data_IF_734434362066
#
_entry.id   IF_734434362066
#
_cell.length_a   1.000
_cell.length_b   1.000
_cell.length_c   1.000
_cell.angle_alpha   90.00
_cell.angle_beta   90.00
_cell.angle_gamma   90.00
#
_symmetry.space_group_name_H-M   'P 1'
#
loop_
_entity.id
_entity.type
_entity.pdbx_description
1 polymer ?
#
# COMPACT_ATOMS: atom_id res chain seq x y z
N UNK A 1 13.78 19.27 21.56
CA UNK A 1 12.92 18.37 22.63
C UNK A 1 13.20 16.86 22.15
N UNK A 2 13.46 15.87 21.64
CA UNK A 2 13.92 14.60 21.55
C UNK A 2 15.23 14.70 22.82
N UNK A 3 16.42 15.22 21.81
CA UNK A 3 17.45 15.37 23.12
C UNK A 3 17.07 15.46 24.21
N UNK A 4 16.71 16.72 24.54
CA UNK A 4 16.57 17.10 25.72
C UNK A 4 15.50 15.28 26.94
N UNK A 5 14.38 15.31 26.25
CA UNK A 5 13.77 13.79 26.75
C UNK A 5 15.27 12.69 26.72
N UNK A 6 15.76 12.43 26.26
CA UNK A 6 16.99 11.39 25.86
C UNK A 6 17.55 11.54 27.45
N UNK A 7 18.14 13.09 27.36
CA UNK A 7 19.52 13.17 28.49
C UNK A 7 18.50 13.39 29.92
N UNK A 8 17.50 13.45 30.09
CA UNK A 8 16.31 12.96 31.35
C UNK A 8 15.80 11.61 31.39
N UNK A 9 16.82 10.80 30.83
CA UNK A 9 16.78 8.97 30.84
C UNK A 9 15.53 8.49 30.33
N UNK A 10 14.32 9.14 29.42
CA UNK A 10 13.67 8.84 28.74
C UNK A 10 13.61 7.79 28.33
N UNK A 11 13.04 6.06 27.99
CA UNK A 11 13.01 5.14 27.56
C UNK A 11 12.74 5.30 25.73
N UNK A 12 13.69 5.15 24.66
CA UNK A 12 13.20 5.47 23.89
C UNK A 12 12.30 4.12 23.43
N UNK A 13 11.89 3.61 24.09
CA UNK A 13 10.70 2.35 23.44
C UNK A 13 9.64 2.85 24.34
N UNK A 14 9.50 3.82 25.29
CA UNK A 14 8.12 3.90 25.94
C UNK A 14 6.99 3.41 25.34
N UNK A 15 5.94 2.95 25.85
CA UNK A 15 4.73 2.31 25.31
C UNK A 15 3.46 3.49 25.89
N UNK A 16 2.86 3.86 25.10
CA UNK A 16 1.64 4.49 25.31
C UNK A 16 0.45 3.48 25.80
N UNK A 17 -0.34 3.70 25.88
CA UNK A 17 -1.65 2.88 26.57
C UNK A 17 -2.26 2.31 25.32
N UNK A 18 -1.86 3.09 24.21
CA UNK A 18 -2.54 2.02 22.92
C UNK A 18 -1.19 1.41 21.86
N UNK A 19 -0.15 1.07 23.00
CA UNK A 19 1.52 0.36 22.21
C UNK A 19 2.25 1.54 21.73
N UNK A 20 1.76 2.58 21.49
CA UNK A 20 2.38 3.35 20.71
C UNK A 20 3.67 3.91 21.04
N UNK A 21 4.68 3.44 20.63
CA UNK A 21 6.64 3.65 20.49
C UNK A 21 6.57 5.11 20.26
N UNK A 22 7.55 6.10 20.16
CA UNK A 22 7.67 7.47 19.97
C UNK A 22 8.28 7.08 18.48
N UNK A 23 8.64 5.83 17.91
CA UNK A 23 9.09 5.68 16.42
C UNK A 23 7.82 5.92 15.85
N UNK A 24 6.46 4.87 16.34
CA UNK A 24 5.47 4.66 15.56
C UNK A 24 5.12 6.19 15.43
N UNK A 25 4.70 7.04 16.46
CA UNK A 25 4.32 8.43 16.40
C UNK A 25 5.28 9.72 15.27
N UNK A 26 6.68 9.47 15.68
CA UNK A 26 7.49 10.07 14.81
C UNK A 26 7.13 9.68 13.57
N UNK A 27 6.84 8.30 12.68
CA UNK A 27 6.30 7.55 11.80
C UNK A 27 5.39 8.32 11.12
N UNK A 28 4.06 8.21 11.95
CA UNK A 28 2.08 8.80 11.64
C UNK A 28 2.24 10.17 11.37
N UNK A 29 2.86 10.98 12.15
CA UNK A 29 3.76 12.54 11.82
C UNK A 29 4.35 12.98 10.57
N UNK A 30 4.84 12.09 10.53
CA UNK A 30 6.36 12.39 8.98
C UNK A 30 7.44 13.00 9.65
N UNK A 31 7.46 13.31 10.96
CA UNK A 31 8.96 13.41 11.52
C UNK A 31 10.00 12.68 11.23
N UNK A 32 10.31 12.95 9.41
CA UNK A 32 11.54 12.52 9.39
C UNK A 32 13.29 12.42 10.45
N UNK A 33 13.41 13.84 10.54
CA UNK A 33 14.63 13.45 11.10
C UNK A 33 14.42 12.99 12.68
N UNK A 34 13.48 12.76 13.21
CA UNK A 34 13.28 12.28 14.49
C UNK A 34 12.92 10.90 14.45
N UNK A 35 12.59 9.97 13.40
CA UNK A 35 12.79 8.92 12.52
C UNK A 35 14.24 8.51 12.52
N UNK A 36 15.03 8.96 11.77
CA UNK A 36 16.18 8.84 11.59
C UNK A 36 17.07 8.84 12.88
N UNK A 37 16.95 9.89 13.63
CA UNK A 37 17.64 10.01 15.02
C UNK A 37 16.93 8.33 16.42
N UNK A 38 16.21 7.82 16.12
CA UNK A 38 15.28 7.00 16.98
C UNK A 38 16.23 5.48 15.97
N UNK A 39 15.83 5.52 15.07
CA UNK A 39 16.74 4.46 14.13
C UNK A 39 18.07 4.27 14.79
N UNK A 40 19.26 5.51 14.20
CA UNK A 40 20.07 5.25 14.65
C UNK A 40 20.58 5.10 16.62
N UNK A 41 19.12 5.40 16.70
CA UNK A 41 19.72 5.10 18.68
C UNK A 41 18.93 3.48 19.02
N UNK A 42 18.85 2.71 18.13
CA UNK A 42 18.28 1.49 17.79
C UNK A 42 16.59 1.48 18.41
N UNK A 43 16.11 2.01 18.40
CA UNK A 43 14.71 1.88 18.57
C UNK A 43 14.03 0.95 18.25
N UNK A 44 13.20 0.30 18.85
CA UNK A 44 12.25 -1.49 18.36
C UNK A 44 11.79 -1.07 17.09
N UNK A 45 12.22 -1.28 16.07
CA UNK A 45 11.84 -1.30 14.58
C UNK A 45 10.32 -1.75 14.13
N UNK A 46 10.17 -3.07 14.68
CA UNK A 46 9.21 -3.82 14.33
C UNK A 46 7.82 -4.02 15.46
N UNK A 47 8.31 -2.84 16.48
CA UNK A 47 7.33 -2.85 17.21
C UNK A 47 5.63 -2.19 16.79
N UNK A 48 4.93 -3.17 16.81
CA UNK A 48 3.87 -2.32 16.48
C UNK A 48 2.76 -1.81 17.71
N UNK A 49 1.54 -1.14 17.43
CA UNK A 49 0.78 -0.64 18.69
C UNK A 49 -0.40 -1.74 18.81
N UNK A 50 -1.69 -1.29 19.48
CA UNK A 50 -2.61 -2.32 19.61
C UNK A 50 -3.65 -2.61 19.09
N UNK A 51 -3.12 -2.26 17.81
CA UNK A 51 -3.90 -2.43 16.27
C UNK A 51 -2.94 -3.59 15.18
N UNK A 52 -1.40 -3.74 16.08
CA UNK A 52 -0.44 -4.64 15.12
C UNK A 52 0.43 -3.65 14.27
N UNK A 53 -0.30 -2.10 14.35
CA UNK A 53 0.38 -1.03 13.47
C UNK A 53 1.89 -0.95 13.35
N UNK A 54 2.23 -1.45 12.53
CA UNK A 54 4.33 -1.20 12.75
C UNK A 54 4.35 0.26 12.40
N UNK A 55 5.68 0.93 12.14
CA UNK A 55 6.03 2.30 11.81
C UNK A 55 5.24 2.41 9.97
N UNK A 56 5.99 1.30 9.16
CA UNK A 56 5.27 1.81 8.17
C UNK A 56 3.77 1.57 7.95
N UNK A 57 2.95 0.83 8.66
CA UNK A 57 1.43 1.32 8.51
C UNK A 57 1.21 2.80 9.43
N UNK A 58 1.57 3.10 10.28
CA UNK A 58 1.15 4.21 10.72
C UNK A 58 1.86 5.63 9.24
N UNK A 59 2.90 5.62 9.18
CA UNK A 59 3.56 6.54 7.94
C UNK A 59 2.16 6.24 6.76
N UNK A 60 2.04 5.17 6.38
CA UNK A 60 0.98 4.65 5.45
C UNK A 60 -0.47 5.65 5.48
N UNK A 61 -1.03 5.92 6.32
CA UNK A 61 -2.34 6.04 6.82
C UNK A 61 -2.43 7.66 6.50
N UNK A 62 -1.12 8.76 6.71
CA UNK A 62 -1.22 10.06 5.97
C UNK A 62 -0.17 10.17 4.59
N UNK A 63 0.45 8.68 4.36
CA UNK A 63 1.07 8.87 2.96
C UNK A 63 2.46 9.88 3.34
N UNK A 64 3.34 9.26 4.30
CA UNK A 64 4.48 9.86 4.56
C UNK A 64 5.64 9.52 3.53
N UNK A 65 5.73 9.79 2.66
CA UNK A 65 6.61 9.39 1.19
C UNK A 65 7.97 8.95 1.95
N UNK A 66 8.61 10.23 2.50
CA UNK A 66 10.05 10.48 2.89
C UNK A 66 10.05 9.74 3.91
N UNK A 67 9.15 9.63 5.14
CA UNK A 67 9.50 8.43 5.90
C UNK A 67 9.84 7.16 5.66
N UNK A 68 8.70 6.94 4.59
CA UNK A 68 9.16 5.74 4.06
C UNK A 68 10.02 5.11 3.72
N UNK A 69 10.10 5.92 2.59
CA UNK A 69 11.50 5.81 1.56
C UNK A 69 12.83 5.64 2.47
N UNK A 70 12.94 6.59 3.51
CA UNK A 70 13.83 6.21 4.08
C UNK A 70 14.16 4.64 5.04
N UNK A 71 13.10 4.60 5.36
CA UNK A 71 12.70 3.02 6.39
C UNK A 71 12.73 2.05 5.33
N UNK A 72 12.08 1.74 3.85
CA UNK A 72 12.33 0.77 3.15
C UNK A 72 13.84 0.66 2.46
N UNK A 73 14.39 1.74 2.08
CA UNK A 73 15.60 1.73 1.12
C UNK A 73 16.69 1.57 2.12
N UNK A 74 16.84 2.24 3.06
CA UNK A 74 18.54 1.94 4.28
C UNK A 74 17.84 1.06 5.39
N UNK A 75 16.78 0.34 5.83
CA UNK A 75 17.17 -0.52 6.80
C UNK A 75 16.19 -2.27 6.52
N UNK A 76 15.71 -2.77 5.32
CA UNK A 76 15.66 -3.59 4.90
C UNK A 76 14.33 -3.92 5.67
N UNK A 77 13.23 -3.42 6.12
CA UNK A 77 11.49 -2.74 6.52
C UNK A 77 11.42 -3.90 5.91
N UNK A 78 10.22 -4.64 6.41
CA UNK A 78 9.36 -5.52 5.58
C UNK A 78 8.01 -4.79 5.92
N UNK A 79 8.34 -4.23 4.29
CA UNK A 79 6.59 -3.36 4.21
C UNK A 79 5.58 -4.68 3.85
N UNK A 80 6.06 -5.87 3.41
CA UNK A 80 4.68 -7.07 3.55
C UNK A 80 4.37 -7.40 5.19
N UNK A 81 4.76 -6.65 6.27
CA UNK A 81 4.22 -7.13 7.49
C UNK A 81 2.53 -6.66 7.73
N UNK A 82 1.55 -7.82 8.17
CA UNK A 82 0.24 -7.56 8.61
C UNK A 82 -0.09 -7.44 9.83
N UNK A 83 -0.92 -6.16 10.00
CA UNK A 83 -1.36 -5.96 11.26
C UNK A 83 -2.61 -6.38 12.07
N UNK A 84 -3.16 -6.14 12.96
CA UNK A 84 -3.97 -6.92 13.45
C UNK A 84 -5.50 -7.55 12.47
N UNK A 85 -5.76 -6.80 11.56
CA UNK A 85 -6.55 -6.85 10.43
C UNK A 85 -5.99 -7.40 9.29
N UNK A 86 -4.65 -8.20 9.33
CA UNK A 86 -4.45 -8.19 8.71
C UNK A 86 -4.13 -7.97 6.94
N UNK A 87 -4.14 -6.32 7.34
CA UNK A 87 -3.42 -5.24 6.51
C UNK A 87 -1.59 -5.09 6.50
N UNK A 88 -1.26 -4.85 5.07
CA UNK A 88 -0.34 -4.62 5.05
C UNK A 88 -0.22 -3.08 4.91
N UNK A 89 1.53 -2.44 4.62
CA UNK A 89 1.35 -0.85 4.37
C UNK A 89 0.97 -0.29 3.14
N UNK A 90 0.74 -1.44 2.29
CA UNK A 90 0.44 -1.04 0.93
C UNK A 90 -1.03 -1.26 1.10
N UNK A 91 -1.61 -1.89 1.88
CA UNK A 91 -3.13 -1.82 1.73
C UNK A 91 -3.74 -0.61 2.44
N UNK A 92 -3.22 -0.06 3.40
CA UNK A 92 -3.31 1.29 4.20
C UNK A 92 -3.17 2.81 2.72
N UNK A 93 -1.94 2.27 2.44
CA UNK A 93 -1.69 3.28 0.98
C UNK A 93 -2.99 3.51 -0.03
N UNK A 94 -3.37 2.01 -0.60
CA UNK A 94 -4.57 2.25 -0.74
C UNK A 94 -6.05 2.66 -0.37
N UNK A 95 -6.66 2.17 0.62
CA UNK A 95 -7.41 2.63 1.41
C UNK A 95 -7.74 4.26 1.57
N UNK A 96 -6.30 4.76 2.28
CA UNK A 96 -6.28 5.98 2.31
C UNK A 96 -6.02 6.94 1.46
N UNK A 97 -5.94 6.43 0.25
CA UNK A 97 -5.84 7.21 -1.51
C UNK A 97 -4.01 7.62 -1.26
N UNK A 98 -3.30 6.96 -0.59
CA UNK A 98 -2.19 7.79 -1.24
C UNK A 98 -0.98 7.18 -1.93
N UNK A 99 -1.88 7.36 -3.19
CA UNK A 99 -1.20 6.60 -4.59
C UNK A 99 0.36 6.33 -4.75
N UNK A 100 0.77 7.82 -4.31
CA UNK A 100 2.57 7.63 -4.74
C UNK A 100 2.71 7.09 -3.66
N UNK A 101 3.20 6.48 -2.58
CA UNK A 101 2.98 5.53 -1.65
C UNK A 101 3.12 3.92 -2.22
N UNK A 102 1.90 3.82 -2.71
CA UNK A 102 1.22 2.71 -2.95
C UNK A 102 2.18 2.46 -4.14
N UNK A 103 2.38 3.35 -5.41
CA UNK A 103 3.70 3.09 -6.66
C UNK A 103 4.61 2.88 -6.19
N UNK A 104 5.20 3.42 -4.91
CA UNK A 104 6.68 3.40 -4.34
C UNK A 104 6.49 1.69 -3.93
N UNK A 105 5.88 1.30 -2.98
CA UNK A 105 5.83 -0.15 -2.55
C UNK A 105 5.54 -1.06 -3.46
N UNK A 106 5.05 -0.76 -4.43
CA UNK A 106 5.00 -1.29 -5.51
C UNK A 106 6.13 -1.73 -6.42
N UNK A 107 6.78 -0.62 -7.23
CA UNK A 107 7.81 -0.61 -7.42
C UNK A 107 9.34 -1.25 -6.41
N UNK A 108 9.17 -0.85 -5.38
CA UNK A 108 10.56 -1.59 -4.48
C UNK A 108 10.49 -3.24 -4.71
N UNK A 109 8.90 -3.90 -4.48
CA UNK A 109 8.63 -4.64 -4.63
C UNK A 109 9.21 -5.99 -5.96
N UNK A 110 8.95 -5.15 -7.15
CA UNK A 110 9.32 -5.28 -7.97
C UNK A 110 10.76 -5.70 -8.87
N UNK A 111 11.06 -4.56 -7.91
CA UNK A 111 13.15 -4.30 -7.89
C UNK A 111 13.74 -5.64 -6.80
N UNK A 112 12.52 -5.65 -5.91
CA UNK A 112 13.58 -6.61 -4.99
C UNK A 112 13.21 -8.66 -5.68
N UNK A 113 12.07 -8.61 -6.15
CA UNK A 113 11.61 -9.36 -7.14
C UNK A 113 13.03 -9.32 -8.08
N UNK A 114 13.56 -8.94 -9.12
CA UNK A 114 14.19 -8.82 -10.32
C UNK A 114 15.52 -8.91 -9.63
N UNK A 115 15.78 -8.57 -8.66
CA UNK A 115 17.21 -8.80 -7.99
C UNK A 115 17.66 -10.40 -7.29
N UNK A 116 16.43 -11.12 -6.68
CA UNK A 116 16.32 -11.88 -6.24
C UNK A 116 16.39 -12.92 -7.39
N UNK A 117 15.95 -13.01 -8.80
CA UNK A 117 16.90 -13.40 -9.87
C UNK A 117 17.51 -13.09 -11.02
N UNK A 118 18.97 -14.09 -10.75
CA UNK A 118 20.19 -13.89 -11.51
C UNK A 118 19.69 -13.04 -12.99
N UNK A 119 20.88 -12.42 -13.28
CA UNK A 119 20.15 -11.77 -13.81
C UNK A 119 19.81 -11.48 -16.06
N UNK A 120 19.70 -13.03 -16.22
CA UNK A 120 19.78 -13.08 -17.56
C UNK A 120 18.17 -13.00 -17.89
N UNK A 121 16.97 -13.29 -17.05
CA UNK A 121 15.60 -13.52 -17.84
C UNK A 121 14.93 -12.01 -17.47
N UNK A 122 15.06 -11.20 -17.49
CA UNK A 122 14.92 -9.56 -17.13
C UNK A 122 13.55 -9.68 -18.22
N UNK A 123 13.46 -10.09 -18.90
CA UNK A 123 12.76 -9.94 -20.47
C UNK A 123 11.43 -10.32 -20.10
N UNK A 124 11.37 -11.44 -19.33
CA UNK A 124 10.36 -12.55 -19.06
C UNK A 124 9.40 -11.96 -18.08
N UNK A 125 10.04 -11.56 -16.81
CA UNK A 125 9.50 -11.28 -15.20
C UNK A 125 8.81 -9.57 -15.76
N UNK A 126 8.86 -9.32 -16.74
CA UNK A 126 7.73 -7.90 -17.12
C UNK A 126 6.70 -8.95 -17.55
N UNK A 127 6.35 -9.83 -17.87
CA UNK A 127 5.51 -10.96 -17.69
C UNK A 127 4.68 -12.04 -16.97
N UNK A 128 5.95 -12.34 -16.27
CA UNK A 128 5.60 -13.40 -15.01
C UNK A 128 5.72 -12.69 -13.42
N UNK A 129 4.62 -11.61 -13.34
CA UNK A 129 3.75 -12.83 -12.59
C UNK A 129 4.07 -13.32 -10.77
N UNK A 130 6.07 -12.90 -10.27
CA UNK A 130 6.21 -12.92 -9.33
C UNK A 130 6.55 -11.95 -8.37
N UNK A 131 5.75 -11.19 -8.51
CA UNK A 131 5.56 -10.28 -7.13
C UNK A 131 5.57 -10.72 -5.72
N UNK A 132 6.53 -11.02 -5.10
CA UNK A 132 5.76 -11.14 -3.53
C UNK A 132 4.66 -10.31 -2.78
N UNK A 133 4.48 -9.23 -3.20
CA UNK A 133 2.93 -8.46 -2.85
C UNK A 133 1.73 -8.87 -3.57
N UNK A 134 0.88 -9.75 -2.72
CA UNK A 134 0.08 -9.70 -3.10
C UNK A 134 -1.21 -9.04 -3.37
N UNK A 135 -1.10 -8.67 -4.73
CA UNK A 135 -1.83 -7.16 -5.30
C UNK A 135 -3.00 -7.34 -5.50
N UNK A 136 -3.78 -8.34 -5.28
CA UNK A 136 -5.41 -9.08 -5.64
C UNK A 136 -5.42 -8.83 -3.85
N UNK A 137 -4.86 -9.30 -2.59
CA UNK A 137 -5.38 -8.75 -1.49
C UNK A 137 -6.54 -8.22 -0.92
N UNK A 138 -7.32 -8.02 -0.24
CA UNK A 138 -8.19 -6.89 -0.11
C UNK A 138 -7.71 -5.96 0.77
N UNK A 139 -8.08 -4.76 -0.02
CA UNK A 139 -7.75 -3.61 1.41
C UNK A 139 -8.41 -3.54 2.40
N UNK A 140 -9.62 -4.17 2.14
CA UNK A 140 -10.76 -3.78 3.46
C UNK A 140 -11.91 -5.20 3.55
N UNK A 141 -12.68 -5.17 4.66
CA UNK A 141 -13.37 -6.14 5.02
C UNK A 141 -14.43 -6.43 4.23
N UNK A 142 -14.50 -5.67 3.19
CA UNK A 142 -16.21 -5.76 2.31
C UNK A 142 -15.58 -6.32 1.05
N UNK A 143 -13.96 -6.96 0.76
CA UNK A 143 -13.46 -7.76 -0.36
C UNK A 143 -13.01 -6.13 -1.21
N UNK A 144 -12.80 -5.52 -1.22
CA UNK A 144 -12.32 -3.77 -2.07
C UNK A 144 -11.04 -4.32 -2.58
N UNK A 145 -10.69 -4.54 -3.89
CA UNK A 145 -9.33 -4.80 -4.17
C UNK A 145 -9.06 -3.64 -4.39
N UNK A 146 -7.35 -3.86 -4.50
CA UNK A 146 -6.25 -2.10 -5.24
C UNK A 146 -6.76 -2.03 -5.93
N UNK A 147 -7.27 -2.45 -7.40
CA UNK A 147 -7.42 -1.82 -8.49
C UNK A 147 -9.02 -1.01 -8.51
N UNK A 148 -9.58 -1.68 -7.62
CA UNK A 148 -11.14 -1.32 -7.65
C UNK A 148 -10.98 0.68 -7.29
N UNK A 149 -10.01 0.59 -6.05
CA UNK A 149 -9.97 2.15 -5.22
C UNK A 149 -8.91 2.71 -6.42
N UNK A 150 -7.98 2.29 -7.31
CA UNK A 150 -7.49 3.10 -8.64
C UNK A 150 -8.70 3.34 -9.46
N UNK A 151 -9.16 2.70 -10.12
CA UNK A 151 -10.02 2.75 -10.75
C UNK A 151 -11.13 3.96 -10.38
N UNK A 152 -12.15 3.77 -8.97
CA UNK A 152 -12.68 4.99 -8.06
C UNK A 152 -12.16 6.01 -8.16
N UNK A 153 -10.62 6.05 -8.12
CA UNK A 153 -10.21 7.86 -7.48
C UNK A 153 -9.12 7.89 -9.09
N UNK A 154 -9.87 7.85 -10.24
CA UNK A 154 -9.17 8.06 -11.58
C UNK A 154 -7.57 7.94 -11.83
N UNK A 155 -6.96 6.67 -11.36
CA UNK A 155 -5.50 6.86 -11.05
C UNK A 155 -5.05 6.12 -12.24
N UNK A 156 -4.95 6.59 -13.24
CA UNK A 156 -4.27 5.58 -14.22
C UNK A 156 -3.45 4.76 -14.20
N UNK A 157 -2.29 5.64 -13.68
CA UNK A 157 -0.96 5.28 -13.48
C UNK A 157 -0.76 3.93 -12.42
N UNK A 158 -2.32 3.73 -11.81
CA UNK A 158 -1.88 2.82 -10.45
C UNK A 158 -2.42 1.51 -11.55
N UNK A 159 -4.16 1.87 -11.79
CA UNK A 159 -4.28 1.23 -12.55
C UNK A 159 -4.47 0.45 -13.79
N UNK A 160 -3.14 1.21 -14.54
CA UNK A 160 -2.67 -0.08 -15.44
C UNK A 160 -1.36 -0.36 -15.04
N UNK A 161 -0.27 0.11 -14.02
CA UNK A 161 0.51 -0.83 -13.00
C UNK A 161 -0.63 -2.39 -12.91
N UNK A 162 -1.48 -2.01 -11.84
CA UNK A 162 -2.23 -3.39 -11.50
C UNK A 162 -2.66 -4.40 -12.26
N UNK A 163 -2.83 -3.62 -13.34
CA UNK A 163 -3.47 -4.50 -14.73
C UNK A 163 -1.96 -5.08 -15.75
N UNK A 164 -0.96 -4.65 -15.46
CA UNK A 164 -0.10 -4.86 -16.50
C UNK A 164 0.98 -6.18 -15.55
N UNK A 165 -0.12 -6.23 -14.24
CA UNK A 165 0.46 -6.87 -12.79
C UNK A 165 -0.07 -7.59 -12.94
N UNK A 166 -1.09 -8.43 -13.46
CA UNK A 166 -2.33 -9.29 -13.34
C UNK A 166 -3.26 -8.98 -12.41
N UNK A 167 -3.58 -8.19 -11.66
CA UNK A 167 -4.45 -7.62 -10.86
C UNK A 167 -6.00 -8.17 -11.29
N UNK A 168 -6.76 -9.19 -10.22
CA UNK A 168 -8.15 -9.46 -11.01
C UNK A 168 -8.50 -8.87 -11.43
N UNK A 169 -9.12 -8.67 -12.29
CA UNK A 169 -10.54 -7.77 -12.83
C UNK A 169 -11.93 -8.04 -12.32
N UNK A 170 -12.21 -9.71 -11.62
CA UNK A 170 -13.44 -9.64 -10.70
C UNK A 170 -13.74 -9.07 -9.28
N UNK A 171 -12.76 -7.76 -9.07
CA UNK A 171 -13.09 -7.21 -8.29
C UNK A 171 -14.23 -6.16 -8.17
N UNK A 172 -15.02 -6.20 -7.18
CA UNK A 172 -16.31 -4.98 -6.80
C UNK A 172 -16.04 -4.42 -5.63
N UNK A 173 -16.94 -3.07 -5.41
CA UNK A 173 -17.40 -2.48 -4.34
C UNK A 173 -18.24 -3.50 -3.55
N UNK A 174 -18.11 -2.57 -2.07
CA UNK A 174 -19.70 -3.20 -1.44
C UNK A 174 -20.54 -3.05 -1.74
N UNK A 175 -21.40 -2.18 -3.14
CA UNK A 175 -22.25 -1.92 -3.72
C UNK A 175 -22.55 -2.74 -4.74
N UNK A 176 -21.50 -3.76 -5.05
CA UNK A 176 -22.01 -4.31 -6.15
C UNK A 176 -21.18 -4.13 -7.34
N UNK A 177 -20.99 -2.89 -7.26
CA UNK A 177 -20.05 -1.97 -9.01
C UNK A 177 -18.78 -2.97 -9.05
N UNK A 178 -18.60 -3.35 -10.28
CA UNK A 178 -17.25 -3.84 -11.01
C UNK A 178 -16.47 -2.64 -11.66
N UNK A 179 -15.44 -3.37 -11.24
CA UNK A 179 -14.48 -2.43 -12.13
C UNK A 179 -14.51 -1.39 -13.23
N UNK A 180 -15.50 -2.23 -14.49
CA UNK A 180 -15.84 -1.94 -15.50
C UNK A 180 -16.88 -0.30 -15.17
N UNK A 181 -18.00 -1.09 -14.54
CA UNK A 181 -19.05 0.27 -13.62
C UNK A 181 -18.16 1.22 -12.78
N UNK A 182 -17.30 0.95 -12.06
CA UNK A 182 -16.57 1.92 -11.23
C UNK A 182 -15.62 3.01 -12.66
N UNK A 183 -15.00 2.57 -13.75
CA UNK A 183 -14.14 3.53 -14.70
C UNK A 183 -15.49 4.22 -14.93
N UNK A 184 -15.89 3.35 -15.45
CA UNK A 184 -17.34 3.98 -16.34
C UNK A 184 -17.82 5.49 -15.53
N UNK A 185 -18.74 5.16 -14.58
CA UNK A 185 -19.34 6.22 -13.91
C UNK A 185 -18.45 7.41 -12.77
N UNK A 186 -16.78 7.12 -13.41
CA UNK A 186 -15.97 8.51 -13.02
C UNK A 186 -15.67 8.98 -14.23
N UNK A 187 -16.08 8.12 -15.32
CA UNK A 187 -15.51 9.07 -16.54
C UNK A 187 -13.80 8.86 -16.62
N UNK A 188 -13.44 7.90 -16.27
CA UNK A 188 -12.14 7.48 -16.41
C UNK A 188 -12.06 5.97 -17.63
N UNK A 189 -12.35 6.88 -18.92
CA UNK A 189 -12.05 6.08 -20.38
C UNK A 189 -10.72 5.41 -20.40
N UNK A 190 -9.83 5.59 -20.53
CA UNK A 190 -8.61 5.17 -20.04
C UNK A 190 -8.24 3.74 -19.68
N UNK A 191 -8.82 3.41 -18.44
CA UNK A 191 -9.13 2.70 -17.36
C UNK A 191 -9.85 1.46 -17.65
N UNK A 192 -11.50 2.21 -18.41
CA UNK A 192 -12.40 1.42 -18.95
C UNK A 192 -12.08 0.67 -19.91
N UNK A 193 -10.74 1.31 -21.03
CA UNK A 193 -10.85 0.69 -22.29
C UNK A 193 -9.50 -0.36 -21.67
N UNK A 194 -8.70 -0.40 -20.51
CA UNK A 194 -7.95 -0.99 -20.40
C UNK A 194 -8.36 -2.59 -19.73
N UNK A 195 -9.71 -2.37 -18.84
CA UNK A 195 -10.61 -3.17 -18.43
C UNK A 195 -10.98 -4.01 -19.27
N UNK A 196 -11.55 -3.20 -20.29
CA UNK A 196 -12.16 -4.33 -21.65
C UNK A 196 -10.95 -4.93 -22.27
N UNK A 197 -10.01 -4.09 -22.58
CA UNK A 197 -8.71 -5.15 -23.23
C UNK A 197 -8.42 -6.37 -22.50
N UNK A 198 -8.80 -6.16 -21.22
CA UNK A 198 -7.82 -7.46 -20.10
C UNK A 198 -9.95 -8.44 -19.74
N UNK A 199 -10.26 -8.23 -21.12
CA UNK A 199 -12.11 -8.83 -20.90
C UNK A 199 -12.64 -8.95 -19.75
N UNK A 200 -12.79 -7.21 -19.19
CA UNK A 200 -14.00 -7.19 -18.03
C UNK A 200 -15.26 -7.37 -18.78
N UNK A 201 -15.83 -7.94 -17.87
CA UNK A 201 -17.48 -8.20 -18.19
C UNK A 201 -18.37 -6.57 -18.64
N UNK A 202 -18.60 -6.52 -19.78
CA UNK A 202 -19.38 -5.42 -19.85
C UNK A 202 -20.62 -5.85 -20.09
N UNK A 203 -21.30 -6.61 -19.59
CA UNK A 203 -22.57 -6.43 -19.44
C UNK A 203 -23.11 -6.66 -17.61
N UNK A 204 -22.33 -6.64 -16.89
CA UNK A 204 -22.39 -7.16 -15.70
C UNK A 204 -22.57 -5.99 -14.71
N UNK A 205 -23.62 -5.73 -14.03
CA UNK A 205 -24.60 -5.15 -13.19
C UNK A 205 -24.25 -4.92 -12.01
N UNK A 206 -24.44 -3.82 -11.44
CA UNK A 206 -24.57 -3.49 -9.47
C UNK A 206 -25.93 -4.67 -9.08
N UNK A 207 -25.15 -4.20 -7.28
CA UNK A 207 -26.32 -5.11 -6.64
C UNK A 207 -27.74 -4.44 -6.76
N UNK A 208 -27.70 -2.99 -7.79
CA UNK A 208 -29.35 -2.54 -7.86
C UNK A 208 -29.79 -2.65 -9.82
N UNK A 209 -28.98 -3.28 -10.22
CA UNK A 209 -29.42 -3.69 -11.71
C UNK A 209 -28.86 -2.60 -12.55
N UNK A 210 -27.79 -1.88 -11.77
CA UNK A 210 -27.63 -0.70 -13.37
C UNK A 210 -26.27 -1.36 -14.09
N UNK A 211 -26.36 -1.25 -15.19
CA UNK A 211 -25.03 -1.06 -16.35
C UNK A 211 -24.21 0.16 -16.66
N UNK A 212 -22.91 0.13 -17.06
CA UNK A 212 -22.19 1.38 -16.71
C UNK A 212 -22.06 1.31 -18.46
N UNK A 213 -22.60 1.07 -19.42
CA UNK A 213 -22.60 1.38 -20.73
C UNK A 213 -24.21 1.24 -21.47
#
# INVERSE_FOLDING_TARGET
MLQLLLDAKASINARRKDGKTPLLIACGRGHVQIVKRLVELKAEMEAGDTNGDGPLHCACYNGHLEVIKFMVDTHHFDFEAHNNQDRTPFDIALSEGKFDTANYFYQKSFQRAVKSLQVEETKAIQSTGQLKLDINHPTDKNGTTSLCLACQNQNLKLSRLLLDSKASIQGHMPDGRTLLLIACSRGHLPAAKALVDNKADVKAVDNKGIQGV
#
